data_IF_213341508606
#
_entry.id   IF_213341508606
#
_cell.length_a   1.000
_cell.length_b   1.000
_cell.length_c   1.000
_cell.angle_alpha   90.00
_cell.angle_beta   90.00
_cell.angle_gamma   90.00
#
_symmetry.space_group_name_H-M   'P 1'
#
loop_
_entity.id
_entity.type
_entity.pdbx_description
1 polymer ?
#
# COMPACT_ATOMS: atom_id res chain seq x y z
N UNK A 1 15.38 -2.45 -8.43
CA UNK A 1 14.26 -3.14 -7.38
C UNK A 1 12.77 -3.92 -8.39
N UNK A 2 12.56 -4.67 -7.67
CA UNK A 2 11.49 -5.23 -8.62
C UNK A 2 9.91 -4.69 -8.03
N UNK A 3 8.77 -4.95 -8.56
CA UNK A 3 7.62 -4.41 -8.72
C UNK A 3 6.82 -5.32 -6.85
N UNK A 4 7.41 -6.77 -7.20
CA UNK A 4 7.06 -7.56 -6.06
C UNK A 4 7.69 -7.20 -4.80
N UNK A 5 8.86 -6.98 -5.25
CA UNK A 5 9.93 -6.43 -3.33
C UNK A 5 8.97 -5.44 -3.08
N UNK A 6 8.78 -4.19 -3.93
CA UNK A 6 8.05 -3.05 -3.04
C UNK A 6 6.72 -3.32 -2.67
N UNK A 7 5.72 -4.12 -3.10
CA UNK A 7 4.33 -4.60 -2.36
C UNK A 7 4.95 -5.52 -1.22
N UNK A 8 6.02 -5.95 -0.92
CA UNK A 8 6.22 -6.19 0.03
C UNK A 8 6.88 -5.72 1.12
N UNK A 9 7.44 -4.42 0.60
CA UNK A 9 8.17 -3.39 1.11
C UNK A 9 6.73 -2.44 2.12
N UNK A 10 5.83 -2.28 1.16
CA UNK A 10 4.69 -0.95 1.83
C UNK A 10 3.79 -2.24 2.81
N UNK A 11 3.61 -3.46 2.41
CA UNK A 11 3.21 -4.39 3.25
C UNK A 11 3.82 -4.15 4.42
N UNK A 12 5.20 -4.26 4.97
CA UNK A 12 5.84 -4.73 6.35
C UNK A 12 5.59 -3.29 6.51
N UNK A 13 5.48 -1.80 5.65
CA UNK A 13 5.87 -0.55 6.41
C UNK A 13 4.15 -0.52 7.02
N UNK A 14 3.03 -1.34 6.19
CA UNK A 14 1.99 -0.90 6.86
C UNK A 14 1.57 -1.71 8.28
N UNK A 15 1.99 -3.47 8.50
CA UNK A 15 2.12 -4.09 9.17
C UNK A 15 2.84 -3.82 10.56
N UNK A 16 3.95 -2.89 10.54
CA UNK A 16 4.79 -2.35 11.36
C UNK A 16 3.73 -1.11 12.15
N UNK A 17 3.07 -0.52 11.46
CA UNK A 17 1.92 0.16 12.27
C UNK A 17 0.70 -0.02 12.83
N UNK A 18 -0.11 -1.03 11.75
CA UNK A 18 -0.85 -1.62 12.23
C UNK A 18 -0.60 -3.02 13.21
N UNK A 19 -0.24 -3.22 14.09
CA UNK A 19 -0.10 -4.33 14.77
C UNK A 19 -1.31 -4.91 15.51
N UNK A 20 -1.62 -6.16 14.73
CA UNK A 20 -3.11 -6.74 15.34
C UNK A 20 -4.11 -6.87 14.29
N UNK A 21 -3.38 -5.80 13.37
CA UNK A 21 -4.46 -5.86 11.89
C UNK A 21 -3.81 -6.86 10.70
N UNK A 22 -5.06 -7.45 10.47
CA UNK A 22 -4.71 -8.06 8.88
C UNK A 22 -4.41 -7.41 7.60
N UNK A 23 -3.42 -6.95 7.47
CA UNK A 23 -3.05 -6.51 5.88
C UNK A 23 -3.23 -7.66 4.62
N UNK A 24 -3.56 -7.30 4.16
CA UNK A 24 -3.64 -7.68 2.37
C UNK A 24 -3.46 -7.24 1.27
N UNK A 25 -3.34 -8.02 0.12
CA UNK A 25 -3.50 -7.00 -1.14
C UNK A 25 -4.87 -7.43 -1.54
N UNK A 26 -5.69 -6.02 -2.02
CA UNK A 26 -7.00 -5.98 -2.43
C UNK A 26 -7.44 -7.29 -3.54
N UNK A 27 -6.36 -7.74 -4.22
CA UNK A 27 -6.60 -8.69 -5.33
C UNK A 27 -6.70 -10.49 -4.67
N UNK A 28 -6.48 -10.15 -3.57
CA UNK A 28 -6.71 -11.83 -2.77
C UNK A 28 -8.20 -12.07 -2.32
N UNK A 29 -8.71 -12.29 -3.18
CA UNK A 29 -10.46 -12.53 -2.80
C UNK A 29 -11.05 -13.71 -2.72
N UNK A 30 -10.41 -14.30 -2.70
CA UNK A 30 -10.55 -16.10 -2.22
C UNK A 30 -10.59 -16.25 -0.36
N UNK A 31 -10.27 -15.05 0.15
CA UNK A 31 -9.89 -15.59 1.38
C UNK A 31 -10.72 -15.20 2.35
N UNK A 32 -11.84 -15.45 3.39
CA UNK A 32 -12.54 -14.84 4.18
C UNK A 32 -12.22 -13.32 4.54
N UNK A 33 -13.14 -12.88 5.15
CA UNK A 33 -12.47 -11.54 5.64
C UNK A 33 -12.30 -11.74 7.04
N UNK A 34 -11.24 -11.16 8.06
CA UNK A 34 -10.87 -11.45 9.44
C UNK A 34 -11.94 -10.87 10.27
N UNK A 35 -12.06 -11.61 11.44
CA UNK A 35 -12.74 -10.72 12.65
C UNK A 35 -11.80 -9.46 13.25
N UNK A 36 -10.62 -9.66 12.51
CA UNK A 36 -9.77 -8.74 13.23
C UNK A 36 -10.06 -7.51 12.50
N UNK A 37 -9.37 -5.93 12.83
CA UNK A 37 -9.08 -5.33 11.94
C UNK A 37 -8.75 -5.71 10.84
N UNK A 38 -9.15 -4.93 8.98
CA UNK A 38 -8.33 -5.25 7.94
C UNK A 38 -7.33 -3.96 7.65
N UNK A 39 -6.63 -4.35 6.58
CA UNK A 39 -5.87 -3.25 6.12
C UNK A 39 -5.90 -4.15 4.90
N UNK A 40 -6.60 -3.02 3.29
CA UNK A 40 -6.29 -3.26 2.15
C UNK A 40 -5.41 -2.69 1.01
N UNK A 41 -4.44 -3.32 0.66
CA UNK A 41 -3.26 -2.52 0.11
C UNK A 41 -3.91 -2.73 -1.68
N UNK A 42 -4.23 -1.71 -2.31
CA UNK A 42 -4.51 -1.68 -3.99
C UNK A 42 -3.67 -0.67 -4.49
N UNK A 43 -3.12 -1.47 -5.11
CA UNK A 43 -1.62 -1.22 -6.08
C UNK A 43 -2.08 -0.80 -7.09
N UNK A 44 -2.24 0.35 -7.83
CA UNK A 44 -1.98 0.99 -9.29
C UNK A 44 -1.53 0.64 -10.68
N UNK A 45 -1.53 0.88 -11.04
CA UNK A 45 -0.38 0.75 -12.68
C UNK A 45 0.87 1.59 -12.21
N UNK A 46 2.11 0.86 -12.75
CA UNK A 46 2.99 1.54 -12.69
C UNK A 46 3.17 2.23 -13.76
N UNK A 47 3.36 3.58 -12.95
CA UNK A 47 3.94 4.90 -14.20
C UNK A 47 5.36 5.00 -14.16
N UNK A 48 6.10 4.60 -15.20
CA UNK A 48 7.56 4.89 -15.60
C UNK A 48 7.69 5.53 -16.96
N UNK A 49 8.76 6.14 -17.08
CA UNK A 49 8.85 7.15 -18.73
C UNK A 49 9.81 6.00 -19.27
N UNK A 50 9.17 6.39 -20.80
CA UNK A 50 9.58 5.01 -22.18
C UNK A 50 11.01 4.95 -22.08
N UNK A 51 12.39 6.17 -21.93
CA UNK A 51 13.38 6.35 -22.60
C UNK A 51 14.33 6.53 -21.08
N UNK A 52 14.45 4.87 -20.48
CA UNK A 52 15.32 4.87 -19.39
C UNK A 52 16.34 4.46 -19.45
N UNK A 53 17.33 5.56 -18.58
CA UNK A 53 19.03 5.69 -18.45
C UNK A 53 19.58 4.13 -18.68
N UNK A 54 20.38 3.63 -19.19
CA UNK A 54 20.59 2.58 -19.14
C UNK A 54 22.51 2.07 -19.15
N UNK A 55 22.56 1.03 -18.25
CA UNK A 55 24.39 0.91 -17.63
C UNK A 55 24.24 -0.06 -18.03
N UNK A 56 25.61 -0.35 -18.33
CA UNK A 56 26.38 -1.88 -18.42
C UNK A 56 26.85 -2.31 -17.25
N UNK A 57 26.16 -3.31 -16.75
CA UNK A 57 26.40 -3.82 -15.54
C UNK A 57 27.20 -5.58 -15.59
N UNK A 58 28.66 -5.87 -15.75
CA UNK A 58 28.94 -7.14 -15.88
C UNK A 58 28.81 -7.96 -17.26
N UNK A 59 28.61 -6.82 -18.12
CA UNK A 59 28.84 -7.04 -19.72
C UNK A 59 27.58 -7.31 -20.32
N UNK A 60 26.28 -6.95 -19.08
CA UNK A 60 24.95 -6.72 -19.88
C UNK A 60 23.92 -5.20 -19.40
N UNK A 61 23.26 -5.01 -20.39
CA UNK A 61 22.62 -3.91 -20.40
C UNK A 61 21.48 -3.96 -19.03
N UNK A 62 22.00 -2.96 -18.23
CA UNK A 62 20.40 -2.95 -16.83
C UNK A 62 20.13 -1.53 -17.51
N UNK A 63 18.45 -1.43 -17.55
CA UNK A 63 17.99 -0.26 -17.57
C UNK A 63 17.59 0.00 -16.29
N UNK A 64 17.44 1.67 -15.74
CA UNK A 64 16.75 1.73 -14.71
C UNK A 64 15.61 2.92 -14.81
N UNK A 65 14.67 2.71 -14.38
CA UNK A 65 13.32 3.52 -14.36
C UNK A 65 13.28 3.81 -13.21
N UNK A 66 13.32 5.53 -12.93
CA UNK A 66 12.45 6.25 -12.12
C UNK A 66 11.17 6.39 -12.33
N UNK A 67 10.01 5.00 -10.89
CA UNK A 67 9.02 5.24 -11.41
C UNK A 67 8.14 5.49 -10.26
N UNK A 68 6.84 5.81 -10.36
CA UNK A 68 6.25 5.18 -9.17
C UNK A 68 4.59 4.46 -9.29
N UNK A 69 4.34 4.40 -7.89
CA UNK A 69 2.75 3.69 -8.36
C UNK A 69 1.96 4.41 -7.17
N UNK A 70 1.00 4.73 -7.72
CA UNK A 70 -0.43 5.07 -6.84
C UNK A 70 -0.70 3.76 -5.87
N UNK A 71 -1.24 3.96 -4.92
CA UNK A 71 -1.47 2.22 -3.50
C UNK A 71 -2.32 2.74 -2.62
N UNK A 72 -3.68 2.95 -3.23
CA UNK A 72 -4.53 3.13 -2.14
C UNK A 72 -4.61 2.10 -0.92
N UNK A 73 -5.24 2.61 0.05
CA UNK A 73 -4.91 1.94 1.19
C UNK A 73 -6.46 2.13 2.03
N UNK A 74 -7.16 1.25 2.38
CA UNK A 74 -8.24 1.19 2.84
C UNK A 74 -8.40 -0.05 4.09
N UNK A 75 -8.53 0.90 5.26
CA UNK A 75 -9.00 0.46 6.20
C UNK A 75 -10.58 -0.18 6.98
N UNK A 76 -10.62 -1.08 7.47
CA UNK A 76 -11.96 -1.61 7.97
C UNK A 76 -11.59 -1.76 9.25
N UNK A 77 -12.73 -1.86 10.07
CA UNK A 77 -12.49 -1.69 11.35
C UNK A 77 -14.12 -2.19 12.23
N UNK A 78 -14.01 -2.44 13.42
CA UNK A 78 -15.33 -2.83 14.00
C UNK A 78 -15.63 -1.56 15.11
N UNK A 79 -14.91 -0.48 15.19
CA UNK A 79 -14.72 0.54 15.77
C UNK A 79 -14.16 0.48 17.36
N UNK A 80 -14.16 1.52 18.20
CA UNK A 80 -14.41 1.30 19.54
C UNK A 80 -15.42 1.48 20.03
N UNK A 81 -15.56 0.55 21.48
CA UNK A 81 -16.91 0.45 21.98
C UNK A 81 -16.42 1.42 23.52
N UNK A 82 -17.82 2.23 23.82
CA UNK A 82 -17.47 3.34 24.70
C UNK A 82 -17.91 2.82 25.67
N UNK A 83 -17.23 2.85 26.93
CA UNK A 83 -17.48 2.56 28.25
C UNK A 83 -19.01 3.40 28.72
N UNK A 84 -19.69 2.91 28.63
CA UNK A 84 -21.57 3.32 29.17
C UNK A 84 -21.99 2.70 30.59
N UNK A 85 -22.36 3.63 31.19
CA UNK A 85 -22.90 3.33 32.73
C UNK A 85 -23.97 2.52 32.18
N UNK A 86 -23.93 1.18 33.31
CA UNK A 86 -24.63 0.42 33.94
C UNK A 86 -26.37 0.66 33.48
N UNK A 87 -27.06 -0.24 32.30
CA UNK A 87 -28.15 0.57 31.47
C UNK A 87 -28.20 1.79 30.69
N UNK A 88 -27.12 1.94 30.45
CA UNK A 88 -27.18 2.73 28.89
C UNK A 88 -26.84 1.59 28.08
N UNK A 89 -27.18 1.47 26.61
CA UNK A 89 -27.08 0.92 25.17
C UNK A 89 -25.62 1.28 24.95
N UNK A 90 -24.44 0.10 24.74
CA UNK A 90 -23.32 0.65 24.17
C UNK A 90 -23.39 1.02 23.07
N UNK A 91 -22.11 2.57 22.81
CA UNK A 91 -22.20 3.05 21.68
C UNK A 91 -20.90 2.59 21.31
N UNK A 92 -20.65 2.75 19.80
CA UNK A 92 -19.43 2.39 19.68
C UNK A 92 -18.93 3.34 18.20
N UNK A 93 -18.01 3.44 18.64
CA UNK A 93 -17.07 5.07 17.55
C UNK A 93 -16.94 4.29 16.10
N UNK A 94 -16.85 4.87 15.44
CA UNK A 94 -15.82 5.16 14.19
C UNK A 94 -14.47 5.46 14.09
N UNK A 95 -13.76 5.06 14.67
CA UNK A 95 -11.97 5.24 14.62
C UNK A 95 -11.82 4.96 13.22
N UNK A 96 -12.30 4.38 11.99
CA UNK A 96 -12.03 3.91 10.78
C UNK A 96 -10.75 5.74 9.97
N UNK A 97 -11.37 6.50 10.11
CA UNK A 97 -10.74 7.69 9.60
C UNK A 97 -9.48 8.57 10.44
N UNK A 98 -9.67 7.98 11.93
CA UNK A 98 -8.84 9.23 12.66
C UNK A 98 -7.75 7.98 12.88
N UNK A 99 -8.40 6.71 12.86
CA UNK A 99 -6.83 5.56 12.75
C UNK A 99 -5.96 5.77 11.64
N UNK A 100 -6.82 6.17 10.26
CA UNK A 100 -5.79 6.41 9.13
C UNK A 100 -5.25 7.44 8.97
N UNK A 101 -6.10 8.72 9.36
CA UNK A 101 -5.00 10.23 9.52
C UNK A 101 -3.72 9.54 10.98
N UNK A 102 -3.81 9.06 11.39
CA UNK A 102 -2.91 8.77 12.20
C UNK A 102 -1.82 8.51 12.01
N UNK A 103 -2.42 6.93 10.84
CA UNK A 103 -0.91 6.07 10.15
C UNK A 103 -0.57 7.28 9.07
N UNK A 104 -1.33 8.10 8.22
CA UNK A 104 -0.42 9.19 7.61
C UNK A 104 0.06 10.46 8.11
N UNK A 105 -0.13 10.56 9.24
CA UNK A 105 0.88 10.89 10.11
C UNK A 105 2.02 10.06 10.90
N UNK A 106 2.29 8.69 10.79
CA UNK A 106 3.40 8.15 10.88
C UNK A 106 3.74 8.07 9.32
N UNK A 107 3.61 7.95 8.15
CA UNK A 107 4.43 7.89 6.89
C UNK A 107 5.19 9.13 7.01
N UNK A 108 4.32 10.48 7.51
CA UNK A 108 5.00 11.74 7.49
C UNK A 108 6.58 11.55 8.75
N UNK A 109 6.33 10.60 9.13
CA UNK A 109 7.51 10.92 10.53
C UNK A 109 8.88 10.55 10.19
N UNK A 110 9.95 11.31 11.07
CA UNK A 110 11.17 10.84 10.73
C UNK A 110 11.71 9.21 10.79
N UNK A 111 11.01 8.39 11.64
CA UNK A 111 10.98 7.12 11.53
C UNK A 111 10.90 6.20 10.31
N UNK A 112 9.80 6.55 9.16
CA UNK A 112 9.40 6.43 8.04
C UNK A 112 9.72 6.85 7.30
N UNK A 113 10.61 8.35 7.06
CA UNK A 113 11.62 8.33 6.04
C UNK A 113 12.84 7.83 5.97
N UNK A 114 13.49 7.82 7.40
CA UNK A 114 14.75 6.91 7.34
C UNK A 114 14.34 5.13 6.89
N UNK A 115 13.68 4.94 7.03
CA UNK A 115 12.78 3.55 6.66
C UNK A 115 12.99 3.82 5.00
N UNK A 116 12.35 4.39 4.58
CA UNK A 116 12.11 4.40 3.08
C UNK A 116 13.08 5.03 2.09
N UNK A 117 14.67 5.47 2.75
CA UNK A 117 15.88 6.08 2.62
C UNK A 117 16.52 4.74 2.63
N UNK A 118 16.67 3.46 3.27
CA UNK A 118 16.91 2.94 3.62
C UNK A 118 17.04 1.62 2.50
N UNK A 119 15.53 1.50 2.11
CA UNK A 119 14.98 0.73 0.89
C UNK A 119 15.10 1.70 -0.23
N UNK A 120 15.64 2.64 -0.41
CA UNK A 120 15.54 3.11 -1.64
C UNK A 120 14.33 3.83 -1.98
N UNK A 121 13.03 3.67 -1.57
CA UNK A 121 12.06 4.36 -2.04
C UNK A 121 11.38 5.55 -1.43
N UNK A 122 10.46 6.89 -1.84
CA UNK A 122 10.01 7.73 -1.30
C UNK A 122 8.43 7.63 -1.47
N UNK A 123 7.81 8.10 -0.40
CA UNK A 123 6.48 8.07 0.15
C UNK A 123 5.93 9.25 0.30
N UNK A 124 4.90 9.51 -0.96
CA UNK A 124 4.18 11.13 -0.91
C UNK A 124 2.33 10.75 -0.26
N UNK A 125 2.00 11.06 0.48
CA UNK A 125 1.37 11.31 1.89
C UNK A 125 -0.07 12.32 1.14
N UNK A 126 -0.82 11.78 0.55
CA UNK A 126 -1.79 13.59 0.14
C UNK A 126 -2.15 13.44 1.53
N UNK A 127 -3.41 14.75 2.03
CA UNK A 127 -3.91 15.08 3.26
C UNK A 127 -4.90 14.39 3.21
N UNK A 128 -5.55 14.00 2.86
CA UNK A 128 -6.88 13.78 2.53
C UNK A 128 -7.47 12.35 2.71
N UNK A 129 -7.84 12.08 3.85
CA UNK A 129 -8.47 10.54 4.28
C UNK A 129 -9.77 10.94 4.08
N UNK A 130 -10.52 9.82 3.68
CA UNK A 130 -12.18 9.65 2.94
C UNK A 130 -12.74 8.61 3.50
N UNK A 131 -13.82 9.30 4.82
CA UNK A 131 -14.86 8.23 5.36
C UNK A 131 -15.33 7.60 4.54
N UNK A 132 -15.51 5.79 4.23
CA UNK A 132 -16.41 5.33 3.24
C UNK A 132 -17.62 4.73 4.22
N UNK A 133 -17.64 4.61 5.27
CA UNK A 133 -18.15 4.14 6.10
C UNK A 133 -19.64 3.60 5.42
N UNK A 134 -20.07 2.34 5.81
CA UNK A 134 -21.47 2.03 4.88
C UNK A 134 -22.43 1.06 5.59
N UNK A 135 -23.48 0.84 5.39
CA UNK A 135 -24.52 0.18 5.95
C UNK A 135 -24.35 -1.21 5.26
N UNK A 136 -23.87 -2.41 5.80
CA UNK A 136 -23.96 -3.89 5.51
C UNK A 136 -25.18 -4.39 6.06
N UNK A 137 -25.89 -5.22 5.20
CA UNK A 137 -27.36 -5.68 5.59
C UNK A 137 -27.86 -4.77 6.76
N UNK A 138 -29.11 -3.84 6.79
CA UNK A 138 -29.82 -3.19 7.38
C UNK A 138 -29.60 -3.06 8.79
N UNK A 139 -28.56 -3.41 9.48
CA UNK A 139 -28.36 -3.51 10.93
C UNK A 139 -26.89 -3.42 11.14
N UNK A 140 -25.97 -3.50 10.69
CA UNK A 140 -24.44 -4.00 10.81
C UNK A 140 -23.93 -2.18 10.18
N UNK A 141 -23.22 -1.48 10.63
CA UNK A 141 -21.91 -0.17 10.06
C UNK A 141 -20.93 -1.64 9.92
N UNK A 142 -19.91 -1.12 8.64
CA UNK A 142 -18.60 -1.03 8.80
C UNK A 142 -17.99 -0.15 8.50
N UNK A 143 -17.69 0.56 9.30
CA UNK A 143 -16.28 1.55 9.45
C UNK A 143 -15.23 1.19 8.57
N UNK A 144 -14.85 1.97 7.62
CA UNK A 144 -14.19 2.13 6.72
C UNK A 144 -13.96 3.51 6.29
N UNK A 145 -12.44 3.47 6.11
CA UNK A 145 -11.53 4.88 5.73
C UNK A 145 -10.80 4.19 4.26
N UNK A 146 -10.12 5.40 4.00
CA UNK A 146 -9.30 5.08 2.44
C UNK A 146 -8.55 6.26 2.48
N UNK A 147 -7.10 5.98 2.21
CA UNK A 147 -6.57 7.40 1.34
C UNK A 147 -5.32 6.58 0.22
N UNK A 148 -4.85 7.84 -0.54
CA UNK A 148 -4.03 6.97 -1.59
C UNK A 148 -2.68 7.86 -1.04
N UNK A 149 -1.50 6.99 -1.55
CA UNK A 149 -0.28 7.69 -1.23
C UNK A 149 0.56 7.31 -2.50
N UNK A 150 1.89 8.09 -3.60
CA UNK A 150 2.01 7.86 -4.43
C UNK A 150 3.50 7.35 -4.15
N UNK A 151 3.97 5.67 -4.34
CA UNK A 151 5.66 5.92 -3.96
C UNK A 151 6.15 5.45 -5.17
N UNK A 152 7.32 6.05 -4.82
CA UNK A 152 8.50 6.56 -5.82
C UNK A 152 9.35 5.43 -5.52
N UNK A 153 10.50 4.91 -6.73
CA UNK A 153 11.55 4.00 -6.55
C UNK A 153 11.62 3.61 -7.74
N UNK A 154 13.09 3.15 -7.77
CA UNK A 154 13.14 2.75 -8.75
C UNK A 154 13.29 1.38 -9.51
N UNK A 155 12.96 1.04 -10.71
CA UNK A 155 12.70 -0.38 -10.78
C UNK A 155 14.17 -0.51 -11.80
N UNK A 156 14.32 -1.43 -12.08
CA UNK A 156 15.22 -2.02 -12.51
C UNK A 156 14.73 -3.60 -13.74
N UNK A 157 15.48 -3.37 -15.07
CA UNK A 157 15.08 -3.94 -15.83
C UNK A 157 16.59 -4.63 -16.43
N UNK A 158 16.91 -5.84 -16.48
CA UNK A 158 18.02 -6.22 -16.93
C UNK A 158 17.55 -6.79 -18.45
N UNK A 159 18.18 -5.94 -19.39
CA UNK A 159 18.25 -5.99 -20.96
C UNK A 159 18.45 -8.18 -21.18
N UNK A 160 18.14 -8.12 -22.67
CA UNK A 160 17.95 -9.51 -22.91
C UNK A 160 19.99 -9.20 -23.76
N UNK A 161 20.67 -9.53 -23.51
CA UNK A 161 21.95 -10.02 -24.34
C UNK A 161 22.20 -11.26 -25.07
N UNK A 162 21.35 -12.20 -25.42
CA UNK A 162 21.25 -12.92 -26.39
C UNK A 162 21.36 -12.07 -27.59
N UNK A 163 22.20 -12.84 -29.18
CA UNK A 163 22.24 -12.68 -30.23
C UNK A 163 20.68 -12.40 -31.08
N UNK A 164 20.22 -11.89 -31.05
CA UNK A 164 18.81 -12.07 -32.19
C UNK A 164 19.31 -12.35 -33.11
N UNK A 165 19.50 -13.81 -33.81
CA UNK A 165 19.77 -14.69 -35.00
C UNK A 165 17.93 -14.18 -35.97
N UNK A 166 18.90 -13.08 -36.88
CA UNK A 166 17.68 -12.51 -37.70
C UNK A 166 17.24 -13.16 -38.92
N UNK A 167 18.27 -14.19 -39.18
CA UNK A 167 18.09 -15.27 -40.35
C UNK A 167 17.12 -15.95 -40.10
N UNK A 168 16.45 -16.36 -38.94
CA UNK A 168 15.18 -17.09 -38.67
C UNK A 168 14.01 -16.32 -38.74
N UNK A 169 13.94 -15.19 -39.14
CA UNK A 169 12.86 -13.77 -39.22
C UNK A 169 12.70 -13.72 -40.98
N UNK A 170 11.35 -14.91 -41.52
CA UNK A 170 11.06 -14.88 -42.69
C UNK A 170 10.15 -14.38 -42.88
#
# INVERSE_FOLDING_TARGET
MTFGTLKKLIRQLTELYFTGASVRYSEQSFTPKPSSPLVTLTFGSVNRPRDPPMRFIDGRPVSYYPAFVPVQIDLFTNGRQEETEPGFTPIVENTAEEDLLSFSSFLNSPYATQWCDRENISIVVPNEVRDLTGLIHDTNYEFRASFEISVYFTMEAIGYTGTLDLSSIK
#
